data_IF_945638589616
#
_entry.id   IF_945638589616
#
_cell.length_a   1.000
_cell.length_b   1.000
_cell.length_c   1.000
_cell.angle_alpha   90.00
_cell.angle_beta   90.00
_cell.angle_gamma   90.00
#
_symmetry.space_group_name_H-M   'P 1'
#
loop_
_entity.id
_entity.type
_entity.pdbx_description
1 polymer ?
#
# COMPACT_ATOMS: atom_id res chain seq x y z
N UNK A 1 1.55 8.41 8.16
CA UNK A 1 0.25 8.29 7.49
C UNK A 1 -0.59 9.43 7.60
N UNK A 2 -0.66 9.80 9.08
CA UNK A 2 -1.96 11.05 9.13
C UNK A 2 -1.02 12.48 8.47
N UNK A 3 -0.11 12.79 8.39
CA UNK A 3 0.25 13.72 7.92
C UNK A 3 0.05 13.83 6.69
N UNK A 4 0.01 12.87 5.61
CA UNK A 4 -0.24 12.82 4.45
C UNK A 4 -1.52 12.12 4.06
N UNK A 5 -2.65 12.72 5.34
CA UNK A 5 -3.84 12.97 4.57
C UNK A 5 -4.55 10.66 4.88
N UNK A 6 -3.57 9.90 5.11
CA UNK A 6 -3.59 8.63 4.96
C UNK A 6 -4.49 7.93 6.31
N UNK A 7 -5.80 7.57 6.69
CA UNK A 7 -6.60 6.95 7.96
C UNK A 7 -6.42 5.49 7.89
N UNK A 8 -6.70 4.53 8.96
CA UNK A 8 -6.91 3.63 8.73
C UNK A 8 -7.73 2.62 8.13
N UNK A 9 -9.20 3.63 7.58
CA UNK A 9 -9.90 3.00 7.02
C UNK A 9 -9.49 2.83 5.32
N UNK A 10 -8.54 4.03 4.66
CA UNK A 10 -7.86 4.06 3.60
C UNK A 10 -6.90 2.54 3.86
N UNK A 11 -6.33 2.29 4.44
CA UNK A 11 -5.25 1.41 4.83
C UNK A 11 -5.99 0.14 4.97
N UNK A 12 -7.17 -0.44 5.34
CA UNK A 12 -7.72 -1.35 5.20
C UNK A 12 -8.23 -1.70 4.33
N UNK A 13 -9.04 -0.82 3.35
CA UNK A 13 -9.17 -1.03 1.98
C UNK A 13 -8.16 -0.92 1.20
N UNK A 14 -6.77 -0.44 1.10
CA UNK A 14 -5.48 -0.40 0.59
C UNK A 14 -5.31 -2.64 0.35
N UNK A 15 -5.33 -2.78 1.92
CA UNK A 15 -4.89 -4.08 2.22
C UNK A 15 -5.55 -5.07 1.88
N UNK A 16 -6.85 -4.64 1.58
CA UNK A 16 -7.88 -5.67 1.49
C UNK A 16 -8.27 -5.88 -0.59
N UNK A 17 -8.30 -5.28 -0.46
CA UNK A 17 -8.77 -4.74 -2.23
C UNK A 17 -7.80 -4.60 -3.39
N UNK A 18 -6.46 -3.79 -3.16
CA UNK A 18 -4.92 -3.48 -3.62
C UNK A 18 -4.38 -4.62 -4.25
N UNK A 19 -4.30 -4.38 -5.50
CA UNK A 19 -3.54 -4.81 -6.04
C UNK A 19 -2.01 -5.66 -5.81
N UNK A 20 -1.58 -6.46 -5.62
CA UNK A 20 -0.93 -7.23 -5.09
C UNK A 20 0.74 -7.79 -5.92
N UNK A 21 1.67 -7.09 -5.73
CA UNK A 21 2.61 -7.00 -6.59
C UNK A 21 3.61 -7.95 -5.26
N UNK A 22 4.41 -9.36 -5.70
CA UNK A 22 5.36 -10.14 -4.40
C UNK A 22 6.65 -9.47 -5.39
N UNK A 23 7.37 -8.83 -4.46
CA UNK A 23 9.05 -9.25 -4.87
C UNK A 23 9.94 -9.81 -4.57
N UNK A 24 9.44 -11.10 -3.62
CA UNK A 24 9.76 -12.24 -3.50
C UNK A 24 8.80 -13.32 -2.30
N UNK A 25 9.55 -14.65 -1.69
CA UNK A 25 7.77 -15.37 -1.00
C UNK A 25 7.76 -14.23 -0.06
N UNK A 26 8.39 -13.57 0.47
CA UNK A 26 7.86 -12.81 2.07
C UNK A 26 7.85 -11.24 2.18
N UNK A 27 8.03 -10.10 0.72
CA UNK A 27 8.08 -8.87 1.00
C UNK A 27 6.93 -8.85 -0.86
N UNK A 28 5.77 -8.07 -0.32
CA UNK A 28 5.14 -7.94 -1.50
C UNK A 28 4.77 -6.07 -0.86
N UNK A 29 4.46 -5.89 -1.86
CA UNK A 29 3.52 -4.53 -2.53
C UNK A 29 2.23 -4.63 -3.09
N UNK A 30 1.43 -3.89 -1.87
CA UNK A 30 -0.25 -3.94 -2.18
C UNK A 30 -0.58 -2.16 -2.28
N UNK A 31 -0.72 -2.02 -3.51
CA UNK A 31 -0.91 -1.14 -4.25
C UNK A 31 -2.63 -0.60 -4.28
N UNK A 32 -3.37 0.74 -4.29
CA UNK A 32 -4.93 1.04 -4.57
C UNK A 32 -4.72 2.49 -5.13
N UNK A 33 -5.60 2.51 -6.18
CA UNK A 33 -5.79 4.05 -6.50
C UNK A 33 -6.41 4.59 -5.11
N UNK A 34 -6.49 5.65 -5.51
CA UNK A 34 -7.65 6.57 -4.00
C UNK A 34 -8.11 7.41 -5.00
N UNK A 35 -8.80 7.32 -5.51
CA UNK A 35 -9.73 8.93 -6.75
C UNK A 35 -10.17 9.82 -5.80
N UNK A 36 -10.08 10.72 -6.26
CA UNK A 36 -10.33 12.55 -5.07
C UNK A 36 -9.04 12.83 -4.64
N UNK A 37 -8.07 12.11 -4.73
CA UNK A 37 -6.33 12.42 -4.12
C UNK A 37 -5.53 13.28 -5.51
N UNK A 38 -4.40 14.14 -4.84
CA UNK A 38 -3.56 14.70 -5.91
C UNK A 38 -2.45 13.75 -6.27
N UNK A 39 -2.23 12.68 -5.18
CA UNK A 39 -0.99 11.58 -4.83
C UNK A 39 -1.18 10.68 -5.58
N UNK A 40 -2.51 10.20 -6.61
CA UNK A 40 -2.90 9.10 -7.13
C UNK A 40 -1.62 7.81 -7.51
N UNK A 41 -2.78 6.42 -6.68
CA UNK A 41 -2.20 5.37 -6.16
C UNK A 41 -0.92 5.23 -4.94
N UNK A 42 -1.84 4.98 -3.59
CA UNK A 42 -1.04 4.52 -2.52
C UNK A 42 -0.57 3.23 -2.58
N UNK A 43 0.50 2.93 -1.98
CA UNK A 43 0.88 1.77 -2.28
C UNK A 43 1.76 1.21 -0.31
N UNK A 44 1.11 0.16 0.16
CA UNK A 44 1.96 -0.09 1.51
C UNK A 44 2.83 -1.40 0.71
N UNK A 45 4.24 -1.24 1.19
CA UNK A 45 5.06 -2.65 1.51
C UNK A 45 4.73 -3.36 2.76
N UNK A 46 4.61 -4.47 2.26
CA UNK A 46 4.35 -5.47 3.55
C UNK A 46 5.45 -6.63 3.64
N UNK A 47 5.58 -7.24 4.39
CA UNK A 47 5.90 -8.37 4.73
C UNK A 47 4.88 -9.35 5.27
N UNK A 48 5.31 -10.21 4.67
CA UNK A 48 4.42 -11.18 5.04
C UNK A 48 5.02 -12.67 5.95
N UNK A 49 4.90 -12.75 7.44
CA UNK A 49 5.33 -13.64 8.23
C UNK A 49 4.48 -14.20 8.86
N UNK A 50 4.10 -14.26 10.20
CA UNK A 50 3.20 -15.03 11.21
C UNK A 50 2.23 -14.02 10.72
N UNK A 51 2.43 -13.11 10.66
CA UNK A 51 1.36 -11.71 10.37
C UNK A 51 1.48 -10.82 9.21
N UNK A 52 0.86 -10.23 8.56
CA UNK A 52 0.42 -8.51 7.93
C UNK A 52 1.83 -7.62 8.45
N UNK A 53 2.66 -7.34 8.05
CA UNK A 53 3.46 -6.06 8.44
C UNK A 53 3.49 -4.82 7.58
N UNK A 54 2.88 -4.16 7.68
CA UNK A 54 3.30 -3.03 6.94
C UNK A 54 4.43 -2.12 7.46
N UNK A 55 5.19 -1.88 6.50
CA UNK A 55 6.58 -1.64 6.97
C UNK A 55 6.47 0.34 6.26
N UNK A 56 6.26 0.61 5.53
CA UNK A 56 6.10 2.12 4.60
C UNK A 56 4.70 1.63 4.13
N UNK A 57 3.66 3.32 3.85
CA UNK A 57 2.88 3.75 3.06
C UNK A 57 3.38 4.76 2.23
N UNK A 58 3.55 4.64 0.92
CA UNK A 58 3.92 5.25 0.00
C UNK A 58 2.55 6.02 -0.81
N UNK A 59 2.95 7.44 -0.93
CA UNK A 59 2.05 7.99 -2.01
C UNK A 59 2.96 8.65 -3.27
N UNK A 60 1.86 8.55 -4.34
CA UNK A 60 2.83 9.04 -5.60
C UNK A 60 3.52 7.93 -6.29
N UNK A 61 3.02 6.38 -5.78
CA UNK A 61 3.77 5.59 -6.00
C UNK A 61 3.66 5.30 -7.60
N UNK A 62 4.57 4.76 -8.05
CA UNK A 62 4.54 4.20 -9.46
C UNK A 62 4.93 2.63 -9.53
N UNK A 63 4.45 1.85 -10.25
CA UNK A 63 4.96 0.40 -10.48
C UNK A 63 6.38 0.76 -11.26
N UNK A 64 7.86 -0.09 -10.43
CA UNK A 64 8.32 -0.35 -11.65
C UNK A 64 8.59 -1.05 -13.05
N UNK A 65 8.54 -0.51 -13.87
CA UNK A 65 8.93 -0.90 -15.16
C UNK A 65 9.64 -2.12 -15.32
#
# INVERSE_FOLDING_TARGET
MAQRNINEALLGELLETGQVRYKDDIRLWIAKEAPGRQDNLICAAVILEEMLVVKTVMHHFQWES
#
